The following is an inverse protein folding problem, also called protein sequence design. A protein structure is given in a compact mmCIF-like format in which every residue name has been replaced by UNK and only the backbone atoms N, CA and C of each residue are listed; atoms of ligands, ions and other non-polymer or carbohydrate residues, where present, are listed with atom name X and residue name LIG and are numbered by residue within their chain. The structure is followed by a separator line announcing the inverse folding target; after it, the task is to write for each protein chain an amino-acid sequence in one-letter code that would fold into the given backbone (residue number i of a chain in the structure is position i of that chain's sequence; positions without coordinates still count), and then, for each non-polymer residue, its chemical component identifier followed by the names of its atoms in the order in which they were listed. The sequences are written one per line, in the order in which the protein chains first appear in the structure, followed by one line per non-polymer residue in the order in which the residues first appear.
data_IF_938774447925
#
_entry.id   IF_938774447925
#
_cell.length_a   1.000
_cell.length_b   1.000
_cell.length_c   1.000
_cell.angle_alpha   90.00
_cell.angle_beta   90.00
_cell.angle_gamma   90.00
#
_symmetry.space_group_name_H-M   'P 1'
#
loop_
_entity.id
_entity.type
_entity.pdbx_description
1 polymer ?
#
# COMPACT_ATOMS: atom_id res chain seq x y z
N UNK A 1 -18.74 24.56 26.80
CA UNK A 1 -17.91 23.92 27.02
C UNK A 1 -18.39 22.92 26.83
N UNK A 2 -17.47 21.51 25.93
CA UNK A 2 -17.43 20.57 25.20
C UNK A 2 -17.01 20.28 23.67
N UNK A 3 -16.08 21.01 23.13
CA UNK A 3 -15.54 20.48 21.78
C UNK A 3 -15.73 19.11 21.94
N UNK A 4 -16.35 18.47 20.96
CA UNK A 4 -16.08 16.98 20.81
C UNK A 4 -14.95 17.34 19.34
N UNK A 5 -14.01 17.15 19.45
CA UNK A 5 -12.94 17.10 18.80
C UNK A 5 -12.85 15.57 17.74
N UNK A 6 -13.35 16.08 16.67
CA UNK A 6 -13.14 14.87 15.79
C UNK A 6 -11.85 14.06 16.21
N UNK A 7 -11.46 13.14 16.46
CA UNK A 7 -10.73 11.73 16.74
C UNK A 7 -10.17 11.77 15.41
N UNK A 8 -8.70 12.96 15.62
CA UNK A 8 -7.96 12.33 14.04
C UNK A 8 -7.29 11.01 14.52
N UNK A 9 -7.83 9.62 13.20
CA UNK A 9 -7.03 8.84 13.33
C UNK A 9 -5.93 8.93 12.54
N UNK A 10 -5.06 9.22 13.80
CA UNK A 10 -3.17 9.25 13.92
C UNK A 10 -3.50 7.50 13.37
N UNK A 11 -2.21 7.47 12.54
CA UNK A 11 -1.69 6.15 12.03
C UNK A 11 -0.76 5.25 13.51
N UNK A 12 -1.43 5.36 14.98
CA UNK A 12 -0.87 4.85 15.64
C UNK A 12 -0.52 3.80 15.95
N UNK A 13 -0.75 2.67 14.88
CA UNK A 13 -0.87 1.19 14.99
C UNK A 13 -0.09 0.72 13.69
N UNK A 14 1.20 0.49 13.45
CA UNK A 14 1.84 0.11 11.76
C UNK A 14 1.77 -2.09 12.03
N UNK A 15 1.36 -1.86 13.34
CA UNK A 15 1.20 -3.44 13.01
C UNK A 15 -0.20 -4.12 12.13
N UNK A 16 -1.08 -2.87 12.48
CA UNK A 16 -2.51 -2.64 11.37
C UNK A 16 -1.79 -2.97 9.72
N UNK A 17 -1.38 -2.00 9.60
CA UNK A 17 -1.17 -1.48 8.55
C UNK A 17 -0.25 -2.76 7.64
N UNK A 18 1.01 -3.56 8.37
CA UNK A 18 1.57 -4.52 8.16
C UNK A 18 0.67 -5.73 7.78
N UNK A 19 -0.33 -5.86 8.75
CA UNK A 19 -1.24 -6.67 8.37
C UNK A 19 -1.99 -6.86 6.82
N UNK A 20 -2.00 -5.74 6.36
CA UNK A 20 -2.71 -5.41 5.11
C UNK A 20 -1.90 -6.46 4.23
N UNK A 21 -0.51 -5.50 3.89
CA UNK A 21 0.72 -6.27 3.17
C UNK A 21 0.96 -7.57 2.95
N UNK A 22 0.92 -7.93 4.52
CA UNK A 22 0.71 -9.79 4.55
C UNK A 22 0.27 -10.16 4.00
N UNK A 23 -1.24 -9.91 3.59
CA UNK A 23 -2.29 -10.95 2.57
C UNK A 23 -2.36 -10.59 1.03
N UNK A 24 -1.38 -9.62 0.76
CA UNK A 24 -0.80 -9.21 -0.70
C UNK A 24 -0.05 -10.85 -1.11
N UNK A 25 0.48 -11.47 0.19
CA UNK A 25 1.55 -12.31 0.01
C UNK A 25 1.08 -13.95 0.36
N UNK A 26 -0.35 -14.08 -0.10
CA UNK A 26 -1.64 -15.12 0.36
C UNK A 26 -1.30 -15.64 -0.77
N UNK A 27 -0.96 -17.61 -0.49
CA UNK A 27 -1.17 -18.40 -2.18
C UNK A 27 -2.97 -18.27 -2.61
N UNK A 28 -3.73 -17.41 -1.86
CA UNK A 28 -4.85 -17.36 -2.18
C UNK A 28 -4.95 -16.38 -3.50
N UNK A 29 -5.00 -16.52 -4.59
CA UNK A 29 -5.77 -15.18 -5.58
C UNK A 29 -6.05 -13.93 -5.17
N UNK A 30 -7.67 -14.74 -4.90
CA UNK A 30 -8.40 -13.65 -4.33
C UNK A 30 -7.51 -12.78 -2.85
N UNK A 31 -6.86 -13.29 -2.33
CA UNK A 31 -6.90 -12.93 -0.99
C UNK A 31 -5.93 -11.88 -1.42
N UNK A 32 -4.64 -12.13 -2.42
CA UNK A 32 -3.47 -11.24 -2.94
C UNK A 32 -4.47 -9.85 -3.98
N UNK A 33 -5.55 -10.13 -4.49
CA UNK A 33 -6.13 -8.99 -5.07
C UNK A 33 -6.63 -8.14 -4.02
N UNK A 34 -7.43 -8.39 -3.05
CA UNK A 34 -8.47 -8.10 -2.15
C UNK A 34 -7.11 -7.23 -1.32
N UNK A 35 -6.28 -7.65 -0.38
CA UNK A 35 -4.76 -7.16 -0.15
C UNK A 35 -4.80 -5.84 -1.08
N UNK A 36 -4.43 -6.18 -1.76
CA UNK A 36 -3.88 -5.34 -3.01
C UNK A 36 -4.78 -3.99 -3.68
N UNK A 37 -6.13 -4.11 -3.65
CA UNK A 37 -7.15 -3.02 -3.56
C UNK A 37 -7.21 -2.50 -2.30
N UNK A 38 -6.72 -3.14 -0.70
CA UNK A 38 -7.12 -1.90 -0.04
C UNK A 38 -6.35 -1.26 0.07
N UNK A 39 -4.64 -1.69 -0.07
CA UNK A 39 -3.47 -0.74 0.05
C UNK A 39 -3.96 0.17 -1.23
N UNK A 40 -4.05 0.19 -2.50
CA UNK A 40 -4.66 1.23 -3.24
C UNK A 40 -5.81 2.02 -2.98
N UNK A 41 -6.60 1.71 -2.29
CA UNK A 41 -7.56 2.25 -1.19
C UNK A 41 -6.93 3.40 -0.50
N UNK A 42 -5.78 2.73 -0.09
CA UNK A 42 -5.42 3.87 1.14
C UNK A 42 -3.94 4.85 0.47
N UNK A 43 -3.42 4.55 -0.53
CA UNK A 43 -2.80 5.28 -1.29
C UNK A 43 -3.72 6.19 -1.83
N UNK A 44 -4.51 5.92 -2.75
CA UNK A 44 -5.90 7.11 -3.11
C UNK A 44 -6.01 8.11 -2.07
N UNK A 45 -6.27 7.31 -1.02
CA UNK A 45 -7.44 8.72 0.34
C UNK A 45 -6.16 9.08 1.27
N UNK A 46 -5.11 8.32 1.59
CA UNK A 46 -3.74 9.27 2.44
C UNK A 46 -2.98 9.95 2.20
N UNK A 47 -2.47 9.90 0.53
CA UNK A 47 -1.89 10.63 -0.24
C UNK A 47 -0.36 10.62 0.03
N UNK A 48 0.33 11.82 0.18
CA UNK A 48 1.40 11.64 1.35
C UNK A 48 1.44 11.39 2.41
N UNK A 49 0.33 11.32 2.99
CA UNK A 49 0.27 10.66 4.53
C UNK A 49 0.70 8.57 4.74
N UNK A 50 0.47 7.99 3.71
CA UNK A 50 0.75 6.86 3.17
C UNK A 50 2.48 6.74 2.93
N UNK A 51 3.13 7.80 2.52
CA UNK A 51 4.53 7.84 2.21
C UNK A 51 5.48 7.22 3.67
N UNK A 52 4.66 7.71 4.54
CA UNK A 52 5.69 7.01 5.81
C UNK A 52 5.63 6.00 5.84
N UNK A 53 5.02 4.42 5.08
CA UNK A 53 4.86 3.41 4.92
C UNK A 53 5.86 3.32 3.82
N UNK A 54 6.70 3.75 2.88
CA UNK A 54 7.02 3.52 1.37
C UNK A 54 8.17 2.34 1.96
N UNK A 55 9.36 2.54 2.85
CA UNK A 55 10.39 1.53 3.38
C UNK A 55 9.64 0.26 3.42
N UNK A 56 8.38 0.04 4.06
CA UNK A 56 7.48 -1.38 4.28
C UNK A 56 6.56 -1.80 3.11
N UNK A 57 6.29 -0.82 2.19
CA UNK A 57 5.68 -0.98 1.08
C UNK A 57 6.52 -1.74 -0.14
N UNK A 58 7.41 -0.74 -0.40
CA UNK A 58 8.70 -1.36 -1.38
C UNK A 58 8.85 -2.89 -1.24
N UNK A 59 9.21 -3.79 -0.16
CA UNK A 59 10.04 -4.75 -0.60
C UNK A 59 8.23 -6.10 -0.95
N UNK A 60 7.20 -5.17 -1.13
CA UNK A 60 6.00 -6.01 -1.79
C UNK A 60 5.84 -5.87 -2.48
N UNK A 61 5.92 -4.47 -3.03
CA UNK A 61 5.71 -4.53 -3.86
C UNK A 61 6.60 -5.51 -5.09
N UNK A 62 7.91 -4.99 -5.05
CA UNK A 62 8.93 -5.50 -5.47
C UNK A 62 8.38 -7.64 -6.00
N UNK A 63 7.90 -8.47 -4.56
CA UNK A 63 8.06 -9.48 -4.92
C UNK A 63 6.63 -9.46 -5.77
N UNK A 64 5.76 -8.72 -5.77
CA UNK A 64 4.58 -8.86 -6.84
C UNK A 64 4.17 -8.11 -8.24
N UNK A 65 5.37 -7.56 -8.37
CA UNK A 65 5.83 -6.63 -9.47
C UNK A 65 6.33 -8.31 -10.80
N UNK A 66 6.62 -9.46 -10.05
CA UNK A 66 7.05 -10.78 -9.96
C UNK A 66 5.87 -11.80 -10.58
N UNK A 67 5.09 -11.60 -9.36
CA UNK A 67 3.94 -12.52 -9.36
C UNK A 67 3.20 -12.85 -10.55
N UNK A 68 3.22 -14.07 -11.03
CA UNK A 68 2.69 -15.28 -12.44
C UNK A 68 1.42 -14.65 -12.57
N UNK A 69 0.44 -14.22 -11.67
CA UNK A 69 -0.54 -13.45 -12.41
C UNK A 69 -1.07 -12.40 -12.81
N UNK A 70 -1.57 -12.09 -13.61
CA UNK A 70 -1.89 -10.81 -14.41
C UNK A 70 -2.23 -10.21 -13.98
N UNK A 71 -3.10 -10.30 -13.42
CA UNK A 71 -4.13 -9.46 -12.05
C UNK A 71 -3.71 -8.78 -11.04
N UNK A 72 -2.75 -9.56 -10.21
CA UNK A 72 -1.89 -9.13 -9.27
C UNK A 72 -0.94 -8.23 -9.61
N UNK A 73 -0.13 -8.57 -10.81
CA UNK A 73 1.21 -7.41 -11.15
C UNK A 73 0.33 -6.35 -11.48
N UNK A 74 -0.82 -6.54 -12.21
CA UNK A 74 -1.07 -5.01 -12.91
C UNK A 74 -1.71 -4.18 -12.15
N UNK A 75 -2.29 -4.49 -10.72
CA UNK A 75 -2.16 -3.54 -9.78
C UNK A 75 -1.01 -3.41 -8.99
N UNK A 76 0.18 -4.22 -8.87
CA UNK A 76 1.27 -3.97 -8.13
C UNK A 76 1.90 -2.72 -9.01
N UNK A 77 1.74 -2.97 -9.97
CA UNK A 77 2.41 -1.60 -11.27
C UNK A 77 1.30 -0.43 -10.99
N UNK A 78 0.65 -0.20 -10.96
CA UNK A 78 -0.43 1.00 -11.17
C UNK A 78 -0.37 1.51 -9.28
N UNK A 79 -0.50 1.05 -8.81
CA UNK A 79 0.18 1.31 -6.82
C UNK A 79 1.69 1.63 -7.14
N UNK A 80 2.58 1.01 -7.77
CA UNK A 80 3.84 2.11 -7.68
C UNK A 80 4.02 2.87 -8.28
N UNK A 81 3.24 3.37 -9.49
CA UNK A 81 3.53 4.47 -10.53
C UNK A 81 2.22 5.27 -9.88
N UNK A 82 1.74 5.73 -8.49
CA UNK A 82 0.86 6.34 -7.93
C UNK A 82 1.36 6.79 -6.57
N UNK A 83 2.43 5.63 -6.43
CA UNK A 83 3.62 6.09 -5.34
C UNK A 83 5.02 7.25 -5.63
N UNK A 84 5.16 7.09 -7.32
CA UNK A 84 6.72 7.60 -7.71
C UNK A 84 5.64 8.72 -8.21
N UNK A 85 4.20 8.84 -8.36
CA UNK A 85 4.01 10.24 -8.78
C UNK A 85 3.84 11.34 -7.37
N UNK A 86 3.29 10.91 -6.72
CA UNK A 86 3.03 11.22 -4.69
C UNK A 86 4.90 11.51 -4.32
N UNK A 87 5.42 10.64 -4.24
CA UNK A 87 7.22 10.88 -3.98
C UNK A 87 8.01 11.77 -4.76
N UNK A 88 7.67 11.63 -5.76
CA UNK A 88 7.85 12.84 -7.40
C UNK A 88 9.36 12.29 -7.11
N UNK A 89 9.71 10.78 -7.02
CA UNK A 89 11.07 9.90 -7.61
C UNK A 89 10.58 9.00 -8.46
N UNK A 90 11.29 8.40 -8.84
CA UNK A 90 11.42 6.45 -9.44
C UNK A 90 11.92 6.19 -8.21
N UNK A 91 10.70 4.97 -8.05
CA UNK A 91 11.12 4.14 -6.76
C UNK A 91 11.87 2.51 -7.27
N UNK A 92 11.55 2.88 -8.88
CA UNK A 92 12.40 1.48 -9.24
C UNK A 92 13.59 1.06 -8.96
N UNK A 93 14.34 2.20 -8.20
CA UNK A 93 15.95 2.04 -7.73
C UNK A 93 15.93 1.34 -6.46
N UNK A 94 14.94 0.93 -5.70
CA UNK A 94 14.91 0.55 -4.48
C UNK A 94 14.13 -1.02 -4.96
N UNK A 95 13.74 -1.33 -6.30
CA UNK A 95 12.88 -2.25 -6.02
C UNK A 95 14.11 -3.55 -7.28
#
# INVERSE_FOLDING_TARGET
MGGGSKQHRTFENPAQDITVLMQTRSEKLRSRILGLRIVKFFVEKLKEEYLVLLAETIPFLGELLEDVEPPVKSLAQEILKEMESMSGESLGQYL
#
